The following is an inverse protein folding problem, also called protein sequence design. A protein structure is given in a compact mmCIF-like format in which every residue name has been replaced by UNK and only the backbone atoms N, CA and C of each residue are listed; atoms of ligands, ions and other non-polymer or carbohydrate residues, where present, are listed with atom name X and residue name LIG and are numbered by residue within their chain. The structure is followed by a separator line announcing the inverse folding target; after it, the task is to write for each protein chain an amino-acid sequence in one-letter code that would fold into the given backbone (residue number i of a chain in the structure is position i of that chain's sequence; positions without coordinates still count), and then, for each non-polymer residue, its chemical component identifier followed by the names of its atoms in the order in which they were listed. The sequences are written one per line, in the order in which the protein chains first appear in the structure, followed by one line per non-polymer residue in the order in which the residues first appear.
data_IF_762818972388
#
_entry.id   IF_762818972388
#
_cell.length_a   1.000
_cell.length_b   1.000
_cell.length_c   1.000
_cell.angle_alpha   90.00
_cell.angle_beta   90.00
_cell.angle_gamma   90.00
#
_symmetry.space_group_name_H-M   'P 1'
#
loop_
_entity.id
_entity.type
_entity.pdbx_description
1 polymer ?
#
# COMPACT_ATOMS: atom_id res chain seq x y z
N UNK A 1 -6.69 -25.53 4.69
CA UNK A 1 -5.10 -25.13 4.80
C UNK A 1 -4.88 -24.35 3.99
N UNK A 2 -4.37 -23.04 5.10
CA UNK A 2 -3.60 -21.85 4.59
C UNK A 2 -1.65 -22.28 5.23
N UNK A 3 -1.38 -21.80 3.40
CA UNK A 3 -0.07 -22.24 4.08
C UNK A 3 0.69 -21.55 4.33
N UNK A 4 1.84 -21.79 5.30
CA UNK A 4 2.33 -21.37 6.27
C UNK A 4 3.83 -20.47 5.66
N UNK A 5 3.68 -20.43 4.90
CA UNK A 5 4.51 -19.15 3.82
C UNK A 5 3.99 -18.62 2.91
N UNK A 6 3.19 -18.55 3.52
CA UNK A 6 2.56 -17.11 2.43
C UNK A 6 3.32 -15.71 2.57
N UNK A 7 4.09 -15.94 1.50
CA UNK A 7 4.67 -14.41 1.23
C UNK A 7 4.00 -13.91 -0.66
N UNK A 8 3.72 -12.46 -0.54
CA UNK A 8 3.57 -11.59 -1.36
C UNK A 8 4.21 -10.96 -2.31
N UNK A 9 4.16 -11.34 -3.48
CA UNK A 9 5.65 -10.82 -4.71
C UNK A 9 5.22 -8.99 -4.34
N UNK A 10 6.04 -7.88 -4.32
CA UNK A 10 5.69 -6.69 -4.42
C UNK A 10 6.20 -6.28 -5.33
N UNK A 11 5.84 -5.56 -6.57
CA UNK A 11 5.71 -4.72 -7.84
C UNK A 11 5.52 -3.69 -7.31
N UNK A 12 5.82 -2.52 -8.48
CA UNK A 12 5.28 -1.26 -8.67
C UNK A 12 3.73 -1.32 -9.15
N UNK A 13 3.01 -2.76 -9.54
CA UNK A 13 1.68 -2.62 -9.99
C UNK A 13 0.77 -2.89 -8.96
N UNK A 14 0.44 -2.43 -7.68
CA UNK A 14 -0.28 -2.58 -6.44
C UNK A 14 -1.47 -3.54 -6.41
N UNK A 15 -1.70 -4.57 -6.30
CA UNK A 15 -3.03 -5.18 -6.20
C UNK A 15 -3.77 -5.01 -4.80
N UNK A 16 -5.04 -5.00 -4.69
CA UNK A 16 -5.63 -4.93 -3.67
C UNK A 16 -5.08 -6.12 -2.37
N UNK A 17 -4.73 -7.04 -2.85
CA UNK A 17 -4.24 -7.99 -1.79
C UNK A 17 -2.45 -7.44 -1.10
N UNK A 18 -1.94 -6.97 -2.30
CA UNK A 18 -0.87 -6.14 -1.50
C UNK A 18 -1.38 -4.83 -0.93
N UNK A 19 -2.14 -3.97 -0.91
CA UNK A 19 -2.87 -2.95 -0.47
C UNK A 19 -2.95 -3.46 1.46
N UNK A 20 -4.07 -4.57 1.21
CA UNK A 20 -4.68 -5.22 2.32
C UNK A 20 -3.10 -5.76 3.58
N UNK A 21 -2.26 -6.46 2.87
CA UNK A 21 -0.86 -6.89 3.46
C UNK A 21 0.02 -5.53 3.66
N UNK A 22 -0.32 -4.45 2.91
CA UNK A 22 0.56 -3.19 3.63
C UNK A 22 -0.29 -2.81 4.73
N UNK A 23 -1.60 -2.78 4.48
CA UNK A 23 -2.37 -2.06 5.72
C UNK A 23 -2.23 -2.67 7.45
N UNK A 24 -1.72 -4.29 6.92
CA UNK A 24 -1.67 -4.87 8.46
C UNK A 24 -0.41 -4.52 8.75
N UNK A 25 1.05 -4.26 7.70
CA UNK A 25 2.57 -3.77 8.15
C UNK A 25 2.28 -2.63 8.42
N UNK A 26 1.33 -1.79 8.89
CA UNK A 26 1.21 -0.08 9.50
C UNK A 26 0.96 -0.58 10.93
N UNK A 27 0.21 -1.58 11.21
CA UNK A 27 0.46 -2.19 12.78
C UNK A 27 1.60 -2.48 13.23
N UNK A 28 2.70 -2.94 12.21
CA UNK A 28 4.11 -3.26 12.53
C UNK A 28 4.83 -2.29 13.27
N UNK A 29 4.85 -1.30 11.90
CA UNK A 29 5.22 0.33 12.07
C UNK A 29 4.56 0.90 12.24
N UNK A 30 5.91 1.75 13.74
CA UNK A 30 4.86 2.30 14.81
C UNK A 30 4.29 3.64 14.56
N UNK A 31 4.16 3.48 12.71
CA UNK A 31 3.83 5.26 12.30
C UNK A 31 2.05 4.38 11.19
N UNK A 32 1.00 5.19 11.09
CA UNK A 32 0.03 5.35 10.32
C UNK A 32 0.72 5.25 8.75
N UNK A 33 1.56 5.62 8.90
CA UNK A 33 2.40 5.99 7.27
C UNK A 33 1.72 5.01 6.28
N UNK A 34 1.69 3.68 5.69
CA UNK A 34 1.52 3.34 5.20
C UNK A 34 -0.02 3.04 4.67
N UNK A 35 -0.51 2.87 5.68
CA UNK A 35 -2.28 3.13 5.68
C UNK A 35 -2.68 4.50 4.89
N UNK A 36 -2.20 5.49 5.43
CA UNK A 36 -2.32 6.52 4.84
C UNK A 36 -2.22 6.66 3.14
N UNK A 37 -0.59 6.11 2.39
CA UNK A 37 -0.31 6.10 1.25
C UNK A 37 -1.26 4.76 0.75
N UNK A 38 -1.72 3.90 1.00
CA UNK A 38 -2.80 3.22 0.52
C UNK A 38 -4.12 4.23 0.22
N UNK A 39 -4.72 4.64 1.26
CA UNK A 39 -5.82 5.69 1.17
C UNK A 39 -5.92 6.66 -0.14
N UNK A 40 -4.63 7.37 -0.11
CA UNK A 40 -4.31 8.35 -1.21
C UNK A 40 -4.59 7.09 -2.87
N UNK A 41 -3.60 6.30 -2.75
CA UNK A 41 -3.70 5.29 -3.98
C UNK A 41 -4.84 5.16 -4.04
N UNK A 42 -5.81 4.75 -3.49
CA UNK A 42 -7.40 4.54 -3.78
C UNK A 42 -7.59 5.28 -4.74
N UNK A 43 -7.74 6.89 -3.70
CA UNK A 43 -8.53 8.10 -4.04
C UNK A 43 -7.92 8.54 -5.60
N UNK A 44 -6.41 8.18 -5.92
CA UNK A 44 -6.40 8.74 -6.85
C UNK A 44 -6.90 7.41 -8.00
N UNK A 45 -6.61 5.81 -7.46
CA UNK A 45 -7.15 5.24 -8.81
C UNK A 45 -9.13 5.56 -8.68
N UNK A 46 -9.91 5.87 -8.18
CA UNK A 46 -10.65 6.49 -8.37
C UNK A 46 -11.17 7.73 -8.61
N UNK A 47 -10.54 8.34 -8.72
CA UNK A 47 -10.46 9.55 -9.50
C UNK A 47 -9.65 9.62 -11.29
N UNK A 48 -9.47 8.18 -10.93
CA UNK A 48 -8.61 7.74 -12.93
C UNK A 48 -9.92 7.32 -13.23
N UNK A 49 -10.58 6.11 -12.80
CA UNK A 49 -11.84 5.65 -13.10
C UNK A 49 -12.64 6.22 -13.35
N UNK A 50 -13.18 7.72 -12.38
CA UNK A 50 -14.35 8.69 -12.96
C UNK A 50 -13.46 9.18 -14.00
N UNK A 51 -12.34 10.00 -14.22
CA UNK A 51 -12.33 10.77 -15.69
C UNK A 51 -11.94 10.14 -16.58
N UNK A 52 -12.08 8.33 -16.36
CA UNK A 52 -12.53 7.83 -18.13
C UNK A 52 -13.74 7.68 -18.20
N UNK A 53 -14.59 7.58 -16.88
CA UNK A 53 -16.42 7.53 -17.10
C UNK A 53 -16.76 9.31 -17.44
N UNK A 54 -15.90 10.20 -17.43
CA UNK A 54 -16.06 11.46 -17.86
C UNK A 54 -16.14 11.61 -19.65
N UNK A 55 -15.26 10.84 -19.99
CA UNK A 55 -15.06 10.54 -21.62
C UNK A 55 -15.93 10.70 -21.98
N UNK A 56 -17.09 9.82 -21.68
CA UNK A 56 -17.91 9.11 -22.90
C UNK A 56 -19.04 9.96 -22.28
N UNK A 57 -19.25 10.61 -21.05
CA UNK A 57 -20.64 11.30 -20.75
C UNK A 57 -20.58 12.63 -21.20
N UNK A 58 -19.00 13.23 -21.00
CA UNK A 58 -19.04 14.50 -22.06
C UNK A 58 -17.39 15.04 -22.94
N UNK A 59 -18.39 14.33 -23.49
CA UNK A 59 -17.38 13.93 -25.27
C UNK A 59 -16.46 15.63 -25.82
N UNK A 60 -17.49 16.67 -25.75
CA UNK A 60 -17.56 18.11 -25.88
C UNK A 60 -15.74 17.99 -25.05
N UNK A 61 -15.54 17.38 -23.56
CA UNK A 61 -14.20 18.26 -22.83
C UNK A 61 -13.50 16.81 -22.60
N UNK A 62 -13.47 15.98 -23.66
CA UNK A 62 -12.73 13.98 -23.59
C UNK A 62 -11.18 14.52 -23.52
N UNK A 63 -10.86 15.46 -24.17
CA UNK A 63 -9.27 15.84 -24.46
C UNK A 63 -8.87 15.86 -22.91
N UNK A 64 -9.82 17.06 -22.32
CA UNK A 64 -9.31 17.40 -20.87
C UNK A 64 -9.45 16.40 -20.24
N UNK A 65 -10.51 15.72 -20.02
CA UNK A 65 -10.70 14.37 -19.22
C UNK A 65 -9.24 13.07 -19.46
N UNK A 66 -9.44 13.11 -20.63
CA UNK A 66 -8.17 11.83 -21.50
C UNK A 66 -6.55 12.51 -20.32
N UNK A 67 -6.39 14.00 -20.17
CA UNK A 67 -5.45 14.11 -19.52
C UNK A 67 -5.24 14.30 -18.28
N UNK A 68 -6.13 14.64 -17.67
CA UNK A 68 -6.48 14.30 -16.15
C UNK A 68 -6.14 12.87 -15.83
N UNK A 69 -7.19 12.14 -16.73
CA UNK A 69 -7.01 10.46 -16.69
C UNK A 69 -5.08 9.74 -16.33
N UNK A 70 -4.72 10.63 -17.42
CA UNK A 70 -2.76 10.40 -17.79
C UNK A 70 -1.99 11.25 -16.76
N UNK A 71 -2.96 12.09 -16.10
CA UNK A 71 -2.36 12.75 -14.60
C UNK A 71 -2.27 11.80 -13.19
N UNK A 72 -3.50 11.00 -13.17
CA UNK A 72 -3.89 10.34 -12.40
C UNK A 72 -3.09 8.64 -12.50
N UNK A 73 -2.57 8.69 -13.62
CA UNK A 73 -2.19 6.82 -13.55
C UNK A 73 -0.76 7.59 -13.12
N UNK A 74 0.16 8.88 -13.85
CA UNK A 74 1.26 9.04 -12.89
C UNK A 74 1.49 9.01 -11.68
N UNK A 75 0.26 9.86 -10.95
CA UNK A 75 0.59 9.99 -9.17
C UNK A 75 0.45 8.53 -8.99
N UNK A 76 -0.72 7.43 -9.73
CA UNK A 76 -0.81 6.64 -9.06
C UNK A 76 0.56 5.36 -8.97
N UNK A 77 1.42 5.69 -10.17
CA UNK A 77 3.36 4.82 -10.11
C UNK A 77 3.80 5.74 -9.03
N UNK A 78 3.81 6.83 -8.93
CA UNK A 78 4.54 7.96 -8.08
C UNK A 78 4.40 6.84 -6.46
N UNK A 79 2.90 7.12 -6.32
CA UNK A 79 2.66 6.21 -5.15
C UNK A 79 3.03 5.28 -4.48
N UNK A 80 2.40 4.03 -5.91
CA UNK A 80 2.93 2.61 -5.68
C UNK A 80 4.32 2.37 -5.57
N UNK A 81 5.49 3.46 -6.35
CA UNK A 81 6.88 3.19 -6.18
C UNK A 81 6.99 3.83 -4.61
N UNK A 82 6.60 4.46 -3.94
CA UNK A 82 6.97 5.36 -2.73
C UNK A 82 6.01 4.01 -1.78
N UNK A 83 5.28 3.21 -1.84
CA UNK A 83 4.94 2.14 -0.81
C UNK A 83 5.97 1.04 -0.85
N UNK A 84 5.89 0.53 -2.33
CA UNK A 84 7.35 -0.41 -2.09
C UNK A 84 8.55 0.12 -1.62
N UNK A 85 8.89 1.41 -1.92
CA UNK A 85 10.34 2.10 -1.70
C UNK A 85 10.73 2.14 0.27
N UNK A 86 9.17 2.58 0.57
CA UNK A 86 8.70 2.34 2.61
C UNK A 86 9.36 1.04 3.20
N UNK A 87 8.25 -0.09 2.27
CA UNK A 87 8.51 -1.56 2.60
C UNK A 87 10.03 -1.82 2.65
N UNK A 88 10.88 -1.55 1.68
CA UNK A 88 11.92 -1.96 1.58
C UNK A 88 13.22 -1.57 3.09
N UNK A 89 12.56 0.09 2.95
CA UNK A 89 12.92 0.86 3.99
C UNK A 89 12.87 0.49 5.50
N UNK A 90 11.70 -0.04 5.71
CA UNK A 90 11.34 -1.10 6.97
C UNK A 90 11.69 -2.57 6.85
N UNK A 91 12.58 -2.83 6.28
CA UNK A 91 13.33 -4.60 6.03
C UNK A 91 12.24 -5.15 5.88
N UNK A 92 10.62 -5.10 5.56
CA UNK A 92 9.55 -6.08 5.69
C UNK A 92 9.51 -6.48 3.88
N UNK A 93 10.54 -6.08 2.78
CA UNK A 93 10.60 -6.88 2.04
C UNK A 93 11.95 -8.09 1.77
N UNK A 94 11.82 -9.45 1.22
CA UNK A 94 12.90 -10.19 1.28
C UNK A 94 13.74 -10.07 -0.06
N UNK A 95 15.42 -10.27 -0.55
CA UNK A 95 15.57 -10.39 -1.56
C UNK A 95 14.98 -10.26 -2.63
N UNK A 96 14.40 -11.18 -2.85
CA UNK A 96 12.90 -11.59 -4.20
C UNK A 96 11.98 -10.32 -4.00
N UNK A 97 12.34 -9.54 -3.15
CA UNK A 97 10.85 -8.47 -2.72
C UNK A 97 9.70 -8.95 -2.85
N UNK A 98 9.76 -10.19 -1.79
CA UNK A 98 8.72 -10.72 -1.24
C UNK A 98 8.03 -10.17 -0.26
N UNK A 99 6.75 -9.63 0.45
CA UNK A 99 6.39 -9.63 1.80
C UNK A 99 6.46 -10.56 2.61
N UNK A 100 6.71 -10.79 3.68
CA UNK A 100 6.80 -12.41 4.80
C UNK A 100 5.72 -12.01 5.43
N UNK A 101 4.67 -12.62 5.39
CA UNK A 101 3.27 -12.37 6.03
C UNK A 101 4.02 -12.83 7.78
N UNK A 102 4.63 -14.10 7.68
CA UNK A 102 4.97 -14.98 9.05
C UNK A 102 5.77 -13.94 9.68
N UNK A 103 6.73 -13.20 9.07
CA UNK A 103 7.47 -11.97 9.35
C UNK A 103 6.50 -11.05 9.88
N UNK A 104 5.83 -10.41 9.44
CA UNK A 104 5.13 -9.23 9.91
C UNK A 104 4.05 -9.77 11.14
N UNK A 105 3.47 -10.88 11.34
CA UNK A 105 2.98 -11.86 12.42
C UNK A 105 3.75 -11.62 13.68
N UNK A 106 5.14 -12.27 13.23
CA UNK A 106 6.06 -12.26 14.19
C UNK A 106 6.60 -10.92 15.31
N UNK A 107 6.52 -9.87 14.07
CA UNK A 107 6.95 -8.55 15.13
C UNK A 107 5.71 -8.07 15.59
N UNK A 108 4.54 -7.97 15.11
CA UNK A 108 3.52 -8.12 15.54
C UNK A 108 3.49 -8.93 16.96
N UNK A 109 3.39 -10.01 17.26
CA UNK A 109 3.31 -10.53 18.18
C UNK A 109 4.64 -9.76 19.57
N UNK A 110 5.70 -9.82 18.83
CA UNK A 110 6.96 -8.80 19.26
C UNK A 110 6.19 -7.17 20.18
N UNK A 111 5.92 -6.82 19.29
CA UNK A 111 5.02 -5.42 19.26
C UNK A 111 4.57 -5.74 20.62
N UNK A 112 3.91 -6.32 20.48
CA UNK A 112 2.38 -6.55 21.85
C UNK A 112 3.18 -7.45 22.93
N UNK A 113 4.07 -8.51 23.14
CA UNK A 113 4.72 -8.85 23.99
C UNK A 113 5.26 -7.99 24.62
N UNK A 114 5.82 -6.42 23.94
CA UNK A 114 6.40 -5.41 24.85
C UNK A 114 5.50 -4.67 25.38
N UNK A 115 4.65 -4.61 24.90
CA UNK A 115 3.30 -3.51 25.58
C UNK A 115 3.14 -4.10 26.69
N UNK A 116 2.89 -5.07 26.65
CA UNK A 116 2.41 -6.33 27.86
C UNK A 116 3.61 -6.27 29.20
N UNK A 117 4.64 -6.49 28.77
CA UNK A 117 5.74 -6.97 29.19
C UNK A 117 6.68 -5.14 29.62
N UNK A 118 6.25 -4.19 29.40
CA UNK A 118 6.46 -2.83 29.43
C UNK A 118 5.81 -1.92 29.09
N UNK A 119 4.48 -1.71 29.93
CA UNK A 119 3.34 -1.20 29.69
C UNK A 119 3.80 0.94 29.49
N UNK A 120 4.94 1.49 29.87
CA UNK A 120 5.38 2.42 30.33
C UNK A 120 6.30 2.85 29.06
N UNK A 121 7.28 2.44 28.52
CA UNK A 121 8.01 2.77 27.66
C UNK A 121 7.38 3.09 26.37
N UNK A 122 6.83 4.18 26.37
CA UNK A 122 6.42 4.95 25.21
C UNK A 122 7.20 6.54 25.66
N UNK A 123 8.50 6.91 24.97
CA UNK A 123 8.67 8.16 24.67
C UNK A 123 9.23 8.49 22.98
#
# INVERSE_FOLDING_TARGET
MIDPKQTIQISSELTDEHLLAICEAADVIACECPSYLVRLLNDVREFRRYTNECIERFPSDAETHHWLSSRANQVEMLLSLTIYELLQKENLLDENNQLNLQQLSDRNRAIALSKVLHPYSSK
#
